data_IF_619670112856
#
_entry.id   IF_619670112856
#
_cell.length_a   1.000
_cell.length_b   1.000
_cell.length_c   1.000
_cell.angle_alpha   90.00
_cell.angle_beta   90.00
_cell.angle_gamma   90.00
#
_symmetry.space_group_name_H-M   'P 1'
#
loop_
_entity.id
_entity.type
_entity.pdbx_description
1 polymer ?
#
# COMPACT_ATOMS: atom_id res chain seq x y z
N UNK A 1 0.56 18.02 -10.31
CA UNK A 1 1.61 17.91 -9.25
C UNK A 1 3.43 18.79 -9.91
N UNK A 2 3.74 18.35 -10.86
CA UNK A 2 4.80 19.15 -11.66
C UNK A 2 4.50 20.33 -11.36
N UNK A 3 3.38 21.18 -12.17
CA UNK A 3 3.42 22.44 -11.75
C UNK A 3 3.98 23.02 -10.74
N UNK A 4 3.53 22.34 -9.41
CA UNK A 4 3.72 22.98 -8.32
C UNK A 4 4.53 22.97 -7.27
N UNK A 5 5.33 21.56 -7.35
CA UNK A 5 7.09 21.24 -6.95
C UNK A 5 8.09 22.06 -8.16
N UNK A 6 7.53 21.83 -9.37
CA UNK A 6 8.74 22.43 -9.86
C UNK A 6 9.77 21.36 -9.99
N UNK A 7 11.05 21.63 -9.69
CA UNK A 7 12.47 21.29 -10.16
C UNK A 7 12.40 20.26 -8.63
N UNK A 8 11.73 20.44 -7.86
CA UNK A 8 11.66 19.31 -6.27
C UNK A 8 11.08 18.64 -6.16
N UNK A 9 10.06 18.25 -7.42
CA UNK A 9 8.54 16.91 -6.94
C UNK A 9 9.99 16.02 -7.30
N UNK A 10 10.36 15.06 -7.59
CA UNK A 10 11.20 14.33 -6.98
C UNK A 10 11.91 13.81 -6.08
N UNK A 11 12.43 15.16 -5.45
CA UNK A 11 12.59 15.04 -3.94
C UNK A 11 11.46 14.35 -3.18
N UNK A 12 10.55 15.78 -3.39
CA UNK A 12 9.65 15.55 -2.48
C UNK A 12 8.69 13.98 -2.58
N UNK A 13 8.43 13.39 -3.57
CA UNK A 13 7.87 12.33 -4.07
C UNK A 13 8.66 11.04 -3.02
N UNK A 14 10.09 10.88 -3.18
CA UNK A 14 10.70 10.58 -2.57
C UNK A 14 10.65 10.45 -0.71
N UNK A 15 10.39 11.90 -0.47
CA UNK A 15 10.34 12.09 1.11
C UNK A 15 9.42 11.38 1.13
N UNK A 16 8.07 11.30 0.76
CA UNK A 16 6.56 11.13 1.07
C UNK A 16 6.89 9.16 1.38
N UNK A 17 7.70 8.96 -0.08
CA UNK A 17 8.21 7.22 -0.16
C UNK A 17 9.12 7.01 0.94
N UNK A 18 9.92 7.90 1.24
CA UNK A 18 10.46 6.95 2.26
C UNK A 18 10.16 7.24 3.86
N UNK A 19 9.02 8.18 4.05
CA UNK A 19 7.77 8.00 5.60
C UNK A 19 6.67 6.89 4.84
N UNK A 20 6.30 6.45 4.22
CA UNK A 20 5.87 5.34 3.64
C UNK A 20 6.25 4.17 4.51
N UNK A 21 7.60 4.13 3.91
CA UNK A 21 8.83 2.99 3.54
C UNK A 21 8.89 2.81 5.57
N UNK A 22 8.95 3.49 6.16
CA UNK A 22 9.40 4.16 7.40
C UNK A 22 8.19 3.63 8.04
N UNK A 23 7.03 3.67 8.04
CA UNK A 23 5.36 3.52 8.23
C UNK A 23 4.73 1.80 8.00
N UNK A 24 5.42 1.38 7.25
CA UNK A 24 5.42 -0.61 6.59
C UNK A 24 6.42 -1.29 7.45
N UNK A 25 7.37 -0.32 7.87
CA UNK A 25 8.58 -0.97 8.73
C UNK A 25 8.31 -1.28 9.97
N UNK A 26 7.10 -0.27 10.81
CA UNK A 26 7.02 -0.09 12.24
C UNK A 26 6.26 -2.44 12.50
N UNK A 27 6.94 -2.37 13.76
CA UNK A 27 6.77 -3.47 14.08
C UNK A 27 4.90 -4.24 14.61
N UNK A 28 4.40 -2.99 14.82
CA UNK A 28 2.90 -3.25 14.97
C UNK A 28 2.36 -3.45 13.89
N UNK A 29 2.93 -3.69 12.32
CA UNK A 29 1.87 -4.27 11.10
C UNK A 29 2.24 -5.85 11.57
N UNK A 30 3.14 -6.20 12.08
CA UNK A 30 3.46 -8.03 12.34
C UNK A 30 4.13 -8.59 11.31
N UNK A 31 4.51 -8.08 9.75
CA UNK A 31 5.11 -8.68 9.22
C UNK A 31 6.02 -7.83 8.65
N UNK A 32 7.35 -8.20 7.87
CA UNK A 32 8.28 -7.90 7.06
C UNK A 32 7.92 -7.52 5.73
N UNK A 33 7.40 -5.83 6.13
CA UNK A 33 7.29 -5.26 4.30
C UNK A 33 8.24 -4.28 3.88
N UNK A 34 8.46 -4.52 2.85
CA UNK A 34 9.44 -3.53 2.29
C UNK A 34 8.97 -2.64 1.23
N UNK A 35 8.29 -1.68 1.41
CA UNK A 35 8.15 -0.73 0.07
C UNK A 35 9.53 -0.11 -0.06
N UNK A 36 9.77 0.02 -1.98
CA UNK A 36 10.19 0.60 -2.86
C UNK A 36 9.65 1.19 -3.92
N UNK A 37 10.38 2.30 -4.10
CA UNK A 37 10.16 3.08 -5.62
C UNK A 37 11.31 2.55 -6.53
N UNK A 38 10.70 2.07 -7.44
CA UNK A 38 11.24 1.34 -8.72
C UNK A 38 10.79 1.66 -9.95
N UNK A 39 10.08 3.01 -10.16
CA UNK A 39 9.38 3.44 -11.51
C UNK A 39 8.81 4.43 -10.88
N UNK A 40 9.38 5.80 -11.16
CA UNK A 40 8.93 7.53 -11.05
C UNK A 40 8.73 7.71 -12.66
N UNK A 41 7.10 8.29 -12.58
CA UNK A 41 6.66 8.86 -14.11
C UNK A 41 6.07 10.06 -13.88
N UNK A 42 6.38 10.83 -14.73
CA UNK A 42 5.71 12.25 -14.55
C UNK A 42 4.73 12.41 -15.82
N UNK A 43 3.50 12.33 -15.03
CA UNK A 43 2.46 12.02 -16.74
C UNK A 43 2.39 13.39 -17.70
N UNK A 44 2.51 13.09 -18.80
CA UNK A 44 2.29 14.49 -19.58
C UNK A 44 1.09 15.30 -19.74
N UNK A 45 0.45 16.35 -20.08
CA UNK A 45 -0.85 16.97 -19.75
C UNK A 45 -2.07 16.32 -20.90
N UNK A 46 -1.75 15.53 -21.50
CA UNK A 46 -2.68 14.70 -22.58
C UNK A 46 -3.25 13.53 -21.28
N UNK A 47 -2.26 12.75 -20.96
CA UNK A 47 -2.61 11.74 -20.23
C UNK A 47 -3.19 12.06 -18.74
N UNK A 48 -2.87 13.73 -18.43
CA UNK A 48 -3.48 14.45 -16.97
C UNK A 48 -4.98 14.23 -17.35
N UNK A 49 -5.55 14.79 -18.60
CA UNK A 49 -6.84 15.30 -18.85
C UNK A 49 -7.49 13.58 -18.50
N UNK A 50 -7.31 12.89 -19.41
CA UNK A 50 -8.02 11.18 -19.57
C UNK A 50 -7.93 10.56 -18.47
N UNK A 51 -7.42 10.79 -17.16
CA UNK A 51 -7.01 9.94 -16.10
C UNK A 51 -7.62 10.54 -15.22
N UNK A 52 -7.13 12.12 -15.05
CA UNK A 52 -7.81 12.65 -13.70
C UNK A 52 -8.90 13.55 -14.27
N UNK A 53 -10.02 12.94 -12.99
CA UNK A 53 -11.45 13.44 -13.07
C UNK A 53 -11.90 14.48 -11.67
N UNK A 54 -13.17 14.91 -11.92
CA UNK A 54 -13.70 15.44 -9.94
C UNK A 54 -13.83 14.52 -9.23
N UNK A 55 -14.18 13.12 -9.93
CA UNK A 55 -14.55 11.85 -9.06
C UNK A 55 -13.01 11.02 -8.74
N UNK A 56 -12.91 10.90 -7.79
CA UNK A 56 -12.34 10.09 -7.32
C UNK A 56 -12.28 8.47 -7.62
N UNK A 57 -13.73 7.62 -7.99
CA UNK A 57 -13.88 6.37 -8.29
C UNK A 57 -13.40 6.49 -9.98
N UNK A 58 -13.98 7.76 -10.64
CA UNK A 58 -13.63 7.39 -12.16
C UNK A 58 -11.69 7.67 -12.13
N UNK A 59 -11.17 8.83 -11.83
CA UNK A 59 -10.15 8.81 -11.62
C UNK A 59 -9.06 7.44 -11.21
N UNK A 60 -9.46 7.06 -10.36
CA UNK A 60 -8.78 5.64 -9.83
C UNK A 60 -9.31 4.54 -10.49
N UNK A 61 -10.27 4.28 -11.69
CA UNK A 61 -10.83 3.14 -12.77
C UNK A 61 -10.16 3.66 -14.11
N UNK A 62 -9.72 5.19 -14.27
CA UNK A 62 -8.79 5.35 -15.61
C UNK A 62 -7.84 5.22 -15.21
N UNK A 63 -6.60 5.53 -14.42
CA UNK A 63 -5.45 5.29 -13.14
C UNK A 63 -4.93 4.31 -13.60
N UNK A 64 -6.10 3.19 -13.16
CA UNK A 64 -5.61 1.65 -13.22
C UNK A 64 -5.34 1.00 -14.14
N UNK A 65 -6.62 1.45 -15.45
CA UNK A 65 -6.29 0.97 -16.74
C UNK A 65 -4.88 1.54 -17.41
N UNK A 66 -4.33 2.59 -16.94
CA UNK A 66 -3.34 3.34 -17.60
C UNK A 66 -2.00 3.08 -16.98
N UNK A 67 -1.75 2.12 -15.65
CA UNK A 67 -0.37 2.16 -14.59
C UNK A 67 -0.59 0.16 -15.92
N UNK A 68 -1.62 -0.61 -15.55
CA UNK A 68 -1.67 -1.54 -16.90
C UNK A 68 -0.91 -1.59 -17.91
N UNK A 69 -1.43 -0.80 -18.69
CA UNK A 69 -0.67 -0.22 -19.77
C UNK A 69 1.03 0.06 -20.15
N UNK A 70 1.21 0.47 -18.88
CA UNK A 70 2.53 0.77 -18.47
C UNK A 70 3.28 0.07 -17.90
N UNK A 71 2.76 -1.11 -17.25
CA UNK A 71 3.50 -2.48 -16.27
C UNK A 71 4.06 -2.84 -17.16
N UNK A 72 5.51 -4.05 -17.21
CA UNK A 72 5.76 -4.97 -17.68
C UNK A 72 5.33 -5.71 -17.25
N UNK A 73 5.12 -7.21 -18.11
CA UNK A 73 4.23 -8.27 -17.85
C UNK A 73 4.83 -9.15 -17.04
N UNK A 74 6.45 -9.30 -17.02
CA UNK A 74 7.27 -9.81 -16.42
C UNK A 74 7.95 -9.26 -14.71
N UNK A 75 7.38 -10.40 -13.50
CA UNK A 75 7.75 -10.27 -13.11
C UNK A 75 9.45 -9.61 -12.34
N UNK A 76 10.51 -10.19 -13.51
CA UNK A 76 12.02 -9.92 -13.37
C UNK A 76 12.26 -8.97 -13.62
N UNK A 77 11.47 -8.10 -14.51
CA UNK A 77 12.05 -6.98 -15.29
C UNK A 77 11.96 -5.89 -14.26
N UNK A 78 13.36 -5.04 -14.22
CA UNK A 78 14.27 -3.98 -12.92
C UNK A 78 12.52 -2.66 -13.23
N UNK A 79 11.60 -2.93 -14.58
CA UNK A 79 10.40 -2.00 -14.47
C UNK A 79 9.44 -2.36 -14.15
N UNK A 80 9.28 -3.63 -13.58
CA UNK A 80 7.68 -3.92 -13.05
C UNK A 80 7.33 -3.34 -11.72
N UNK A 81 6.11 -3.13 -11.34
CA UNK A 81 5.47 -2.55 -9.88
C UNK A 81 4.52 -3.62 -9.59
N UNK A 82 4.44 -4.23 -8.71
CA UNK A 82 3.50 -4.96 -7.97
C UNK A 82 2.30 -3.52 -8.12
N UNK A 83 2.60 -2.77 -7.96
CA UNK A 83 1.50 -1.80 -7.45
C UNK A 83 1.85 -0.07 -8.20
N UNK A 84 0.92 0.42 -8.09
CA UNK A 84 0.95 1.69 -8.83
C UNK A 84 0.21 2.59 -8.16
N UNK A 85 1.16 3.99 -7.42
CA UNK A 85 0.21 4.94 -6.92
C UNK A 85 0.12 6.39 -7.83
N UNK A 86 -1.28 7.21 -8.20
CA UNK A 86 -0.67 8.37 -8.40
C UNK A 86 -1.21 9.46 -7.91
N UNK A 87 -0.16 10.28 -7.26
CA UNK A 87 -0.40 11.53 -6.76
C UNK A 87 -0.80 12.82 -7.85
N UNK A 88 -2.18 13.45 -7.43
CA UNK A 88 -2.83 14.80 -7.95
C UNK A 88 -3.08 16.17 -6.97
N UNK A 89 -2.70 16.78 -7.61
CA UNK A 89 -2.59 18.33 -6.52
C UNK A 89 -4.69 18.57 -6.84
N UNK A 90 -5.06 17.94 -8.01
CA UNK A 90 -6.73 18.30 -8.14
C UNK A 90 -7.65 17.54 -7.12
N UNK A 91 -8.53 18.17 -6.57
CA UNK A 91 -9.70 17.91 -5.00
C UNK A 91 -10.25 16.53 -5.76
N UNK A 92 -9.99 15.52 -5.23
CA UNK A 92 -10.50 14.61 -5.06
C UNK A 92 -12.10 14.25 -4.65
N UNK A 93 -13.43 14.28 -5.28
CA UNK A 93 -14.71 14.31 -5.00
C UNK A 93 -15.14 13.09 -4.96
N UNK A 94 -15.80 12.19 -3.63
CA UNK A 94 -16.61 10.94 -3.62
C UNK A 94 -18.17 11.31 -4.32
N UNK A 95 -18.46 12.36 -3.74
CA UNK A 95 -19.31 12.70 -4.29
C UNK A 95 -19.85 14.14 -4.68
N UNK A 96 -20.30 14.99 -5.55
CA UNK A 96 -20.12 15.75 -6.55
C UNK A 96 -20.20 16.79 -5.29
N UNK A 97 -20.48 17.08 -4.35
CA UNK A 97 -20.24 17.93 -3.64
C UNK A 97 -19.55 18.24 -2.14
N UNK A 98 -19.11 16.64 -1.95
CA UNK A 98 -17.97 16.50 -0.51
C UNK A 98 -16.77 16.00 -1.45
N UNK A 99 -15.73 16.74 -0.97
CA UNK A 99 -14.18 16.00 -1.23
C UNK A 99 -13.52 16.28 -0.34
N UNK A 100 -14.11 15.21 0.53
CA UNK A 100 -13.35 15.47 2.56
C UNK A 100 -12.67 14.15 1.96
N UNK A 101 -12.17 13.75 0.48
CA UNK A 101 -11.49 12.17 0.53
C UNK A 101 -10.09 12.46 -0.11
N UNK A 102 -9.14 12.64 0.64
CA UNK A 102 -7.89 12.27 0.12
C UNK A 102 -7.21 11.09 0.07
N UNK A 103 -7.90 9.85 -0.72
CA UNK A 103 -7.18 9.03 -1.21
C UNK A 103 -8.42 7.86 -1.40
N UNK A 104 -8.24 7.11 -2.52
CA UNK A 104 -9.05 6.11 -2.93
C UNK A 104 -8.09 4.92 -3.37
N UNK A 105 -8.42 3.15 -2.90
CA UNK A 105 -7.82 1.80 -3.89
C UNK A 105 -8.69 0.99 -3.37
N UNK A 106 -8.73 -0.01 -4.71
CA UNK A 106 -9.15 -1.02 -4.40
C UNK A 106 -9.08 -2.65 -3.69
N UNK A 107 -9.53 -3.05 -2.62
CA UNK A 107 -9.27 -3.70 -1.66
C UNK A 107 -8.63 -4.90 -1.99
N UNK A 108 -7.11 -5.39 -1.54
CA UNK A 108 -6.88 -6.54 -1.94
C UNK A 108 -6.26 -7.45 -3.47
N UNK A 109 -6.16 -6.09 -4.29
CA UNK A 109 -5.72 -6.23 -5.53
C UNK A 109 -4.07 -5.83 -5.48
N UNK A 110 -3.39 -6.35 -4.53
CA UNK A 110 -2.03 -6.20 -4.40
C UNK A 110 -1.13 -6.84 -5.77
N UNK A 111 -1.97 -8.14 -6.05
CA UNK A 111 -1.10 -9.13 -6.99
C UNK A 111 -2.01 -8.81 -8.41
N UNK A 112 -3.00 -8.07 -8.72
CA UNK A 112 -3.86 -8.15 -9.76
C UNK A 112 -3.24 -7.11 -10.32
N UNK A 113 -2.91 -7.63 -11.84
CA UNK A 113 -2.23 -6.59 -12.74
C UNK A 113 -3.05 -5.13 -13.22
N UNK A 114 -5.05 -5.61 -12.77
CA UNK A 114 -5.59 -4.62 -13.48
C UNK A 114 -6.10 -3.67 -12.21
N UNK A 115 -5.92 -4.40 -11.66
CA UNK A 115 -6.38 -3.43 -9.48
C UNK A 115 -5.32 -2.87 -8.54
N UNK A 116 -4.25 -3.07 -9.24
CA UNK A 116 -3.33 -2.91 -8.15
C UNK A 116 -2.87 -1.23 -8.31
N UNK A 117 -3.55 -0.40 -7.63
CA UNK A 117 -3.56 1.10 -7.77
C UNK A 117 -4.30 1.62 -6.81
N UNK A 118 -3.75 2.95 -6.75
CA UNK A 118 -4.43 3.65 -5.50
C UNK A 118 -4.13 5.04 -5.94
N UNK A 119 -4.95 6.07 -5.70
CA UNK A 119 -4.83 7.94 -5.87
C UNK A 119 -4.89 8.44 -4.61
N UNK A 120 -4.29 9.16 -4.20
CA UNK A 120 -4.00 10.49 -3.18
C UNK A 120 -3.73 11.94 -3.78
N UNK A 121 -4.84 12.89 -3.37
CA UNK A 121 -4.74 13.64 -3.01
C UNK A 121 -3.38 14.77 -2.18
N UNK A 122 -2.70 15.25 -3.08
CA UNK A 122 -1.25 15.54 -2.28
C UNK A 122 -1.30 16.95 -1.62
N UNK A 123 -1.33 16.39 -0.33
CA UNK A 123 -2.20 17.89 0.82
C UNK A 123 -0.73 18.09 1.77
N UNK A 124 0.95 17.78 1.39
CA UNK A 124 1.94 17.88 1.26
C UNK A 124 2.64 17.18 2.01
N UNK A 125 3.41 17.06 3.14
CA UNK A 125 3.99 15.70 3.59
C UNK A 125 2.91 14.99 4.78
N UNK A 126 1.86 15.51 4.83
CA UNK A 126 0.95 14.27 5.28
C UNK A 126 0.46 13.36 4.42
N UNK A 127 0.67 13.78 3.11
CA UNK A 127 0.07 12.82 1.89
C UNK A 127 0.92 11.14 2.25
N UNK A 128 2.06 11.24 2.79
CA UNK A 128 2.63 10.15 3.00
C UNK A 128 1.23 9.10 4.33
N UNK A 129 1.17 9.72 4.64
CA UNK A 129 -0.02 9.18 5.61
C UNK A 129 -1.25 8.62 5.00
N UNK A 130 -1.82 9.15 3.80
CA UNK A 130 -2.75 9.00 3.26
C UNK A 130 -1.93 7.59 2.04
N UNK A 131 -1.39 8.21 1.52
CA UNK A 131 -0.33 6.89 0.72
C UNK A 131 -0.64 5.46 1.58
N UNK A 132 -0.11 5.63 2.94
CA UNK A 132 0.24 4.27 3.29
C UNK A 132 -1.18 3.71 3.83
N UNK A 133 -2.44 4.69 3.77
CA UNK A 133 -3.58 4.43 4.41
C UNK A 133 -4.18 3.45 3.43
N UNK A 134 -3.84 4.10 1.68
CA UNK A 134 -4.36 3.50 0.87
C UNK A 134 -3.58 1.85 0.24
N UNK A 135 -2.40 1.67 0.38
CA UNK A 135 -1.54 1.00 -0.01
C UNK A 135 -2.26 -0.19 1.17
N UNK A 136 -2.46 0.49 2.43
CA UNK A 136 -3.05 -0.43 3.54
C UNK A 136 -4.69 -1.49 2.62
N UNK A 137 -5.68 -0.80 2.07
CA UNK A 137 -6.45 -1.29 0.98
C UNK A 137 -5.87 -2.52 0.04
N UNK A 138 -4.78 -1.56 -0.06
CA UNK A 138 -4.41 -2.65 -1.68
C UNK A 138 -4.25 -4.21 -0.97
N UNK A 139 -3.69 -4.15 0.21
CA UNK A 139 -3.13 -5.32 1.18
C UNK A 139 -4.51 -6.03 1.44
N UNK A 140 -5.76 -5.34 1.38
CA UNK A 140 -6.71 -6.18 1.89
C UNK A 140 -6.75 -5.62 3.37
N UNK A 141 -6.63 -4.77 4.22
CA UNK A 141 -6.68 -4.05 4.96
C UNK A 141 -8.36 -3.26 5.45
N UNK A 142 -9.07 -3.97 6.06
CA UNK A 142 -10.10 -2.61 6.36
C UNK A 142 -9.74 -0.90 7.19
N UNK A 143 -10.85 -0.16 7.08
CA UNK A 143 -10.65 0.57 8.45
C UNK A 143 -10.93 0.16 9.73
N UNK A 144 -10.37 0.64 10.56
CA UNK A 144 -10.33 0.05 11.92
C UNK A 144 -11.75 0.11 12.62
N UNK A 145 -12.24 1.13 11.94
CA UNK A 145 -14.15 1.03 12.89
C UNK A 145 -15.33 0.44 11.54
N UNK A 146 -14.43 -0.60 10.83
CA UNK A 146 -15.07 -1.35 9.73
C UNK A 146 -15.73 -2.64 10.90
N UNK A 147 -17.52 -3.32 10.68
CA UNK A 147 -16.69 -3.87 11.18
C UNK A 147 -16.57 -5.39 11.54
N UNK A 148 -15.93 -5.79 10.45
CA UNK A 148 -14.79 -6.93 10.64
C UNK A 148 -14.18 -6.60 11.47
N UNK A 149 -13.53 -5.29 11.78
CA UNK A 149 -12.72 -4.89 13.00
C UNK A 149 -13.31 -5.03 14.21
N UNK A 150 -14.18 -5.23 14.39
CA UNK A 150 -15.26 -4.92 15.57
C UNK A 150 -14.55 -5.45 16.97
N UNK A 151 -14.57 -7.13 16.41
CA UNK A 151 -13.69 -7.34 17.81
C UNK A 151 -12.22 -7.77 18.09
N UNK A 152 -11.41 -6.41 17.77
CA UNK A 152 -10.36 -5.70 17.80
C UNK A 152 -10.04 -4.70 18.16
N UNK A 153 -11.43 -4.02 17.89
CA UNK A 153 -11.93 -2.73 19.08
C UNK A 153 -11.41 -2.54 20.67
N UNK A 154 -10.15 -2.24 20.77
CA UNK A 154 -10.78 -1.81 22.76
C UNK A 154 -11.57 -0.46 23.04
N UNK A 155 -11.95 -0.46 24.02
CA UNK A 155 -12.71 0.81 24.64
C UNK A 155 -11.03 2.05 24.72
N UNK A 156 -11.35 2.92 24.16
CA UNK A 156 -10.68 4.14 24.14
C UNK A 156 -9.08 3.90 23.58
N UNK A 157 -9.18 3.53 22.33
CA UNK A 157 -7.77 3.11 21.39
C UNK A 157 -7.64 4.68 20.63
N UNK A 158 -6.35 4.74 20.52
CA UNK A 158 -5.79 5.46 19.93
C UNK A 158 -6.10 4.94 18.29
N UNK A 159 -6.03 6.21 17.10
CA UNK A 159 -6.48 5.90 15.82
C UNK A 159 -5.09 5.33 15.13
N UNK A 160 -5.00 4.88 14.48
CA UNK A 160 -3.88 4.19 13.71
C UNK A 160 -4.02 4.45 11.93
N UNK A 161 -2.88 3.93 11.33
CA UNK A 161 -2.93 4.27 9.70
C UNK A 161 -3.97 4.37 9.27
N UNK A 162 -5.19 3.07 9.29
CA UNK A 162 -6.07 2.27 8.98
C UNK A 162 -7.29 3.19 9.62
N UNK A 163 -7.20 4.00 10.15
CA UNK A 163 -8.44 5.22 10.52
C UNK A 163 -9.00 6.53 9.35
N UNK A 164 -10.38 6.18 9.27
CA UNK A 164 -11.06 7.19 8.04
C UNK A 164 -10.96 8.52 8.31
N UNK A 165 -10.31 8.90 9.47
CA UNK A 165 -10.36 10.19 9.88
C UNK A 165 -8.58 10.47 10.99
N UNK A 166 -7.82 11.54 10.32
CA UNK A 166 -6.85 11.76 11.56
C UNK A 166 -7.30 12.75 12.13
N UNK A 167 -6.70 12.85 13.80
CA UNK A 167 -6.96 13.75 14.90
C UNK A 167 -5.67 13.86 15.54
N UNK A 168 -5.94 14.56 16.90
CA UNK A 168 -4.79 14.83 17.52
C UNK A 168 -4.68 13.35 18.38
N UNK A 169 -5.22 12.24 18.30
CA UNK A 169 -5.36 11.49 18.97
C UNK A 169 -4.51 10.13 18.59
N UNK A 170 -4.45 10.07 16.66
CA UNK A 170 -4.08 9.60 15.68
C UNK A 170 -2.29 9.50 15.82
N UNK A 171 -1.98 7.80 16.07
CA UNK A 171 -0.47 7.74 15.39
C UNK A 171 -0.95 7.01 14.53
N UNK A 172 -0.32 7.98 13.47
CA UNK A 172 -0.46 7.60 11.80
C UNK A 172 1.08 6.93 11.27
N UNK A 173 1.78 6.45 12.62
CA UNK A 173 2.76 5.50 12.16
C UNK A 173 2.55 3.97 12.74
N UNK A 174 1.60 3.73 13.19
CA UNK A 174 1.41 2.49 13.73
C UNK A 174 0.29 1.66 12.77
N UNK A 175 0.15 0.37 13.55
CA UNK A 175 -1.14 -0.08 13.08
C UNK A 175 -1.72 -0.98 13.92
N UNK A 176 -2.85 -0.87 14.07
CA UNK A 176 -4.08 -1.41 14.97
C UNK A 176 -3.86 -2.82 14.88
N UNK A 177 -4.34 -3.54 15.67
CA UNK A 177 -4.20 -5.37 16.35
C UNK A 177 -5.68 -5.86 14.69
N UNK A 178 -6.25 -4.92 14.62
CA UNK A 178 -7.28 -5.40 13.59
C UNK A 178 -6.25 -5.53 11.67
N UNK A 179 -5.44 -4.60 12.05
CA UNK A 179 -4.45 -4.26 10.68
C UNK A 179 -3.69 -5.24 10.38
N UNK A 180 -3.23 -5.42 11.35
CA UNK A 180 -2.21 -6.40 11.42
C UNK A 180 -2.52 -8.26 11.26
N UNK A 181 -4.01 -8.50 11.91
CA UNK A 181 -4.81 -9.77 11.71
C UNK A 181 -5.35 -9.50 9.88
N UNK A 182 -5.88 -8.77 9.45
CA UNK A 182 -5.81 -8.58 8.19
C UNK A 182 -4.79 -9.07 6.82
N UNK A 183 -3.69 -7.91 7.28
CA UNK A 183 -2.59 -8.40 6.15
C UNK A 183 -2.12 -9.53 6.71
N UNK A 184 -1.71 -10.09 7.87
CA UNK A 184 -0.72 -11.75 7.94
C UNK A 184 -1.80 -12.68 7.24
N UNK A 185 -3.10 -12.66 7.65
CA UNK A 185 -4.14 -13.60 7.11
C UNK A 185 -4.03 -13.84 5.45
N UNK A 186 -4.19 -11.85 4.96
CA UNK A 186 -3.75 -12.16 3.24
C UNK A 186 -2.76 -12.59 2.85
N UNK A 187 -1.58 -12.48 3.44
CA UNK A 187 -0.10 -12.73 3.27
C UNK A 187 -0.41 -14.68 3.23
N UNK A 188 -0.55 -15.15 4.40
CA UNK A 188 -0.61 -16.48 4.45
C UNK A 188 -1.69 -17.82 3.24
N UNK A 189 -2.76 -16.61 3.02
CA UNK A 189 -3.33 -17.23 2.17
C UNK A 189 -3.08 -17.01 0.66
N UNK A 190 -2.21 -16.07 0.32
CA UNK A 190 -1.38 -16.39 -0.76
C UNK A 190 -0.37 -17.01 -0.96
N UNK A 191 0.10 -17.86 0.22
CA UNK A 191 1.15 -18.33 0.39
C UNK A 191 0.97 -19.89 0.56
N UNK A 192 -0.11 -19.94 0.39
CA UNK A 192 -0.89 -21.66 -0.10
C UNK A 192 -0.61 -22.09 -1.21
N UNK A 193 0.00 -23.05 -1.60
CA UNK A 193 0.86 -23.58 -2.81
C UNK A 193 -0.43 -23.49 -3.87
N UNK A 194 -1.73 -23.24 -4.11
CA UNK A 194 -2.39 -23.67 -5.23
C UNK A 194 -2.27 -22.23 -6.14
N UNK A 195 -1.41 -21.63 -5.59
CA UNK A 195 -0.73 -20.44 -7.23
C UNK A 195 0.93 -20.11 -7.12
N UNK A 196 0.90 -21.04 -6.16
CA UNK A 196 2.62 -20.55 -6.57
C UNK A 196 3.30 -21.76 -7.86
N UNK A 197 3.35 -20.71 -8.64
CA UNK A 197 4.15 -21.64 -9.74
C UNK A 197 5.90 -20.83 -8.92
N UNK A 198 6.99 -21.89 -8.57
CA UNK A 198 7.55 -22.19 -8.21
C UNK A 198 9.12 -20.98 -8.77
N UNK A 199 9.43 -20.31 -7.60
CA UNK A 199 10.84 -19.71 -8.09
C UNK A 199 12.18 -20.51 -6.68
N UNK A 200 12.59 -21.18 -7.45
CA UNK A 200 14.02 -21.80 -6.79
C UNK A 200 15.35 -21.01 -7.31
N UNK A 201 15.77 -20.28 -6.33
CA UNK A 201 16.62 -19.06 -6.05
C UNK A 201 17.90 -19.22 -6.75
N UNK A 202 18.30 -18.78 -7.31
CA UNK A 202 19.70 -18.54 -8.29
C UNK A 202 20.23 -17.28 -7.69
N UNK A 203 20.85 -17.39 -6.35
CA UNK A 203 21.94 -16.31 -5.65
C UNK A 203 21.41 -14.91 -5.42
N UNK A 204 20.76 -14.67 -4.84
CA UNK A 204 20.30 -13.26 -4.31
C UNK A 204 18.99 -13.27 -3.31
N UNK A 205 19.36 -13.44 -2.34
CA UNK A 205 18.12 -12.96 -1.02
C UNK A 205 16.89 -13.00 -1.64
N UNK A 206 16.12 -14.17 -1.03
CA UNK A 206 14.57 -14.31 -1.10
C UNK A 206 13.76 -14.19 0.19
N UNK A 207 12.65 -13.18 -0.51
CA UNK A 207 11.62 -13.32 0.38
C UNK A 207 10.87 -14.40 0.65
N UNK A 208 11.30 -14.93 1.58
CA UNK A 208 10.70 -16.36 2.10
C UNK A 208 10.51 -16.11 3.15
N UNK A 209 8.52 -16.22 3.09
CA UNK A 209 7.98 -15.95 4.36
C UNK A 209 7.37 -17.59 4.74
N UNK A 210 8.10 -18.12 5.53
CA UNK A 210 8.09 -19.61 6.24
C UNK A 210 8.51 -19.81 7.94
N UNK A 211 7.70 -20.11 8.75
CA UNK A 211 8.35 -20.22 10.08
C UNK A 211 9.51 -20.38 10.25
N UNK A 212 10.50 -19.64 10.59
CA UNK A 212 11.97 -20.95 11.21
C UNK A 212 11.33 -21.13 12.77
N UNK A 213 10.94 -22.79 12.36
CA UNK A 213 10.75 -23.27 13.59
C UNK A 213 12.61 -23.55 14.26
N UNK A 214 12.35 -23.53 15.79
CA UNK A 214 13.81 -23.04 16.08
C UNK A 214 14.67 -24.83 16.12
N UNK A 215 15.65 -25.12 15.86
CA UNK A 215 16.46 -25.95 15.90
C UNK A 215 16.05 -27.36 17.27
N UNK A 216 15.19 -28.56 17.21
CA UNK A 216 15.19 -29.21 18.13
C UNK A 216 16.17 -29.79 18.58
N UNK A 217 16.59 -29.62 19.89
CA UNK A 217 18.00 -30.12 20.61
C UNK A 217 17.50 -31.72 20.61
N UNK A 218 18.47 -31.86 20.10
CA UNK A 218 19.18 -33.55 19.60
C UNK A 218 18.67 -33.97 21.38
N UNK A 219 18.02 -35.19 21.68
CA UNK A 219 18.29 -35.74 22.59
C UNK A 219 19.14 -36.97 22.59
N UNK A 220 20.38 -36.99 22.89
CA UNK A 220 21.15 -37.82 22.91
C UNK A 220 20.83 -38.95 24.11
N UNK A 221 20.05 -39.88 23.61
CA UNK A 221 20.21 -41.30 24.59
C UNK A 221 21.71 -42.11 24.12
N UNK A 222 22.31 -42.41 25.17
CA UNK A 222 23.07 -43.56 25.22
C UNK A 222 24.88 -43.49 25.71
N UNK A 223 24.70 -43.20 26.94
CA UNK A 223 25.76 -44.58 27.58
C UNK A 223 25.36 -44.73 28.81
#
# INVERSE_FOLDING_TARGET
MARYHGKNLKHYILTLMAAVAHIYKDPSIGNLLNIAVVKLLIMEEDEDNDIISPSASLTLKNFCRWQQQHNHPEDSHPYHHDTAILLTREDLCRLPKTCDTLGLAQSGMICDPHGSCAVVEDNGLSAAFTIAHELGHVLNIPHDDDQKCAKYRLASQPLHVMARMLDYNSHPWSWSVCSRHYVTTFLELWSVPARLSRREPSGGAAVGFGPRRPPLAQQQAGR
#
